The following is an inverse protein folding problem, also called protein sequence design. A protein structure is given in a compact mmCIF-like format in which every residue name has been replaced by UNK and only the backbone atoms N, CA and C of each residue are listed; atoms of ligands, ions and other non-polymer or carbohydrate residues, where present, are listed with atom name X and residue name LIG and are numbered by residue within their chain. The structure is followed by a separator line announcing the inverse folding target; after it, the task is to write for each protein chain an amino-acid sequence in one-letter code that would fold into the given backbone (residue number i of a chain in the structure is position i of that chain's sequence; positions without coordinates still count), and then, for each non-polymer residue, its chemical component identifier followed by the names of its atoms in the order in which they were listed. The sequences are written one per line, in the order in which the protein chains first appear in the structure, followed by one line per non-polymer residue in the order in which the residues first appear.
data_IF_995354152536
#
_entry.id   IF_995354152536
#
_cell.length_a   1.000
_cell.length_b   1.000
_cell.length_c   1.000
_cell.angle_alpha   90.00
_cell.angle_beta   90.00
_cell.angle_gamma   90.00
#
_symmetry.space_group_name_H-M   'P 1'
#
loop_
_entity.id
_entity.type
_entity.pdbx_description
1 polymer ?
#
# COMPACT_ATOMS: atom_id res chain seq x y z
N UNK A 1 34.34 -38.64 -0.71
CA UNK A 1 33.48 -38.03 0.78
C UNK A 1 34.19 -36.72 -0.11
N UNK A 2 32.86 -36.32 -1.01
CA UNK A 2 32.23 -35.16 -1.61
C UNK A 2 31.37 -34.96 -1.76
N UNK A 3 30.16 -35.60 -0.52
CA UNK A 3 28.92 -35.01 -0.31
C UNK A 3 28.29 -34.21 0.57
N UNK A 4 29.10 -33.51 1.53
CA UNK A 4 28.58 -33.14 2.38
C UNK A 4 28.71 -31.16 2.46
N UNK A 5 29.46 -30.71 1.45
CA UNK A 5 29.46 -29.18 1.19
C UNK A 5 28.21 -28.86 -0.01
N UNK A 6 27.49 -29.73 -0.98
CA UNK A 6 26.35 -29.12 -0.91
C UNK A 6 25.39 -29.16 -0.62
N UNK A 7 24.88 -30.13 0.83
CA UNK A 7 23.69 -30.14 1.07
C UNK A 7 23.41 -28.60 2.24
N UNK A 8 25.01 -28.51 2.83
CA UNK A 8 24.45 -27.54 4.10
C UNK A 8 24.51 -26.08 3.62
N UNK A 9 25.27 -25.55 2.28
CA UNK A 9 25.36 -24.41 1.71
C UNK A 9 23.89 -24.53 1.06
N UNK A 10 23.00 -24.96 0.36
CA UNK A 10 21.46 -25.12 0.40
C UNK A 10 20.72 -24.67 1.39
N UNK A 11 20.94 -25.60 2.80
CA UNK A 11 20.29 -25.39 3.40
C UNK A 11 20.19 -24.17 4.38
N UNK A 12 21.49 -23.43 4.19
CA UNK A 12 21.89 -22.53 4.50
C UNK A 12 20.77 -21.00 3.66
N UNK A 13 20.72 -21.25 2.63
CA UNK A 13 20.23 -20.09 1.84
C UNK A 13 19.03 -20.37 1.81
N UNK A 14 18.23 -21.81 2.39
CA UNK A 14 17.07 -21.67 2.01
C UNK A 14 16.64 -20.97 3.66
N UNK A 15 17.32 -21.15 4.30
CA UNK A 15 17.19 -20.45 5.66
C UNK A 15 16.85 -18.91 5.73
N UNK A 16 17.98 -18.71 5.40
CA UNK A 16 18.27 -17.03 5.09
C UNK A 16 16.94 -16.59 4.40
N UNK A 17 16.25 -16.99 2.93
CA UNK A 17 15.31 -16.81 2.32
C UNK A 17 14.20 -17.00 3.01
N UNK A 18 13.97 -18.09 3.85
CA UNK A 18 12.87 -17.88 4.52
C UNK A 18 12.47 -16.64 5.55
N UNK A 19 13.50 -16.62 5.87
CA UNK A 19 14.00 -15.47 7.32
C UNK A 19 13.71 -14.03 6.63
N UNK A 20 13.98 -13.90 5.23
CA UNK A 20 13.61 -12.47 4.34
C UNK A 20 12.27 -12.70 4.52
N UNK A 21 11.63 -13.41 4.17
CA UNK A 21 9.94 -13.69 3.84
C UNK A 21 9.13 -13.68 4.82
N UNK A 22 9.30 -14.23 6.05
CA UNK A 22 8.59 -14.40 7.15
C UNK A 22 8.90 -14.33 8.10
N UNK A 23 10.13 -13.47 8.52
CA UNK A 23 10.59 -13.13 9.84
C UNK A 23 11.17 -11.62 9.76
N UNK A 24 9.92 -10.79 9.45
CA UNK A 24 9.70 -9.72 8.95
C UNK A 24 8.69 -8.27 9.44
N UNK A 25 8.79 -7.30 10.10
CA UNK A 25 7.60 -6.27 10.15
C UNK A 25 7.33 -5.64 8.89
N UNK A 26 6.31 -6.23 8.25
CA UNK A 26 5.57 -5.61 7.71
C UNK A 26 4.77 -4.43 7.77
N UNK A 27 4.72 -3.27 6.92
CA UNK A 27 4.00 -2.20 6.91
C UNK A 27 2.29 -2.20 6.56
N UNK A 28 1.37 -2.08 7.14
CA UNK A 28 -0.01 -2.43 6.88
C UNK A 28 -0.49 -1.53 6.11
N UNK A 29 -0.21 0.01 6.68
CA UNK A 29 -0.87 1.41 6.41
C UNK A 29 -0.51 2.23 7.14
N UNK A 30 -0.80 3.42 6.81
CA UNK A 30 -0.35 4.68 7.70
C UNK A 30 -1.52 5.00 8.68
N UNK A 31 -0.80 5.46 9.96
CA UNK A 31 -2.10 5.43 11.62
C UNK A 31 -3.00 6.77 10.73
N UNK A 32 -2.35 7.12 10.31
CA UNK A 32 -3.53 8.64 9.56
C UNK A 32 -4.52 8.53 8.63
N UNK A 33 -4.09 7.05 7.84
CA UNK A 33 -5.69 6.88 7.18
C UNK A 33 -6.37 5.60 7.41
N UNK A 34 -5.97 4.64 8.92
CA UNK A 34 -6.44 3.80 9.44
C UNK A 34 -7.47 4.44 10.03
N UNK A 35 -8.91 3.94 9.93
CA UNK A 35 -9.71 4.51 11.09
C UNK A 35 -9.42 3.84 12.30
N UNK A 36 -10.12 4.26 13.68
CA UNK A 36 -9.88 3.95 14.77
C UNK A 36 -11.39 3.37 15.20
N UNK A 37 -12.28 4.14 13.98
CA UNK A 37 -13.59 3.22 14.58
C UNK A 37 -13.97 2.19 14.30
N UNK A 38 -13.51 1.48 13.60
CA UNK A 38 -13.96 0.07 12.62
C UNK A 38 -12.84 -0.42 12.17
N UNK A 39 -12.90 -1.89 12.44
CA UNK A 39 -11.52 -2.86 12.22
C UNK A 39 -11.46 -2.87 10.52
N UNK A 40 -10.32 -3.03 10.56
CA UNK A 40 -9.97 -2.98 8.84
C UNK A 40 -9.31 -4.25 8.25
N UNK A 41 -10.01 -4.70 7.18
CA UNK A 41 -9.39 -5.78 6.61
C UNK A 41 -8.04 -5.16 5.56
N UNK A 42 -7.20 -6.01 5.77
CA UNK A 42 -5.66 -5.87 5.21
C UNK A 42 -5.45 -7.69 4.51
N UNK A 43 -4.88 -7.59 3.52
CA UNK A 43 -4.03 -8.88 3.04
C UNK A 43 -2.77 -8.88 3.30
N UNK A 44 -1.62 -10.09 3.60
CA UNK A 44 -0.54 -9.68 3.72
C UNK A 44 -0.11 -11.22 3.22
N UNK A 45 0.82 -11.31 2.19
CA UNK A 45 1.45 -12.70 1.93
C UNK A 45 0.43 -13.73 2.05
N UNK A 46 -0.87 -13.54 1.11
CA UNK A 46 -1.95 -14.46 0.72
C UNK A 46 -3.16 -14.91 2.26
N UNK A 47 -2.38 -13.89 3.15
CA UNK A 47 -2.96 -14.23 4.61
C UNK A 47 -4.04 -13.35 5.22
N UNK A 48 -5.47 -13.40 5.15
CA UNK A 48 -6.10 -12.11 5.46
C UNK A 48 -6.13 -11.83 7.25
N UNK A 49 -5.85 -10.57 7.52
CA UNK A 49 -6.15 -10.19 8.45
C UNK A 49 -6.68 -8.62 8.72
N UNK A 50 -6.74 -8.76 10.07
CA UNK A 50 -7.87 -7.49 10.52
C UNK A 50 -7.28 -6.86 11.51
N UNK A 51 -6.97 -5.85 11.36
CA UNK A 51 -6.59 -4.96 12.06
C UNK A 51 -7.96 -3.73 12.94
N UNK A 52 -7.34 -3.56 14.42
CA UNK A 52 -8.54 -2.52 14.80
C UNK A 52 -7.44 -1.54 15.84
N UNK A 53 -7.85 -0.75 15.90
CA UNK A 53 -7.78 0.13 17.19
C UNK A 53 -8.91 -0.20 18.72
N UNK A 54 -7.69 -1.11 19.59
CA UNK A 54 -8.50 -1.38 20.98
C UNK A 54 -8.05 0.02 21.87
N UNK A 55 -9.51 0.82 22.18
CA UNK A 55 -9.96 2.16 22.23
C UNK A 55 -9.26 2.00 24.30
N UNK A 56 -9.77 0.62 25.02
CA UNK A 56 -9.18 0.26 25.95
C UNK A 56 -7.94 0.33 26.43
N UNK A 57 -7.19 -0.58 25.15
CA UNK A 57 -5.44 -0.45 25.73
C UNK A 57 -4.97 0.62 25.30
N UNK A 58 -5.51 1.63 24.22
CA UNK A 58 -4.81 2.55 23.28
C UNK A 58 -3.73 1.70 22.19
N UNK A 59 -3.99 0.82 21.72
CA UNK A 59 -3.05 0.48 20.92
C UNK A 59 -3.57 -0.88 19.50
N UNK A 60 -3.21 -0.70 18.85
CA UNK A 60 -3.56 -1.50 17.56
C UNK A 60 -3.64 -3.22 17.99
N UNK A 61 -4.37 -3.74 17.21
CA UNK A 61 -4.27 -4.91 17.09
C UNK A 61 -4.45 -5.92 16.06
N UNK A 62 -3.84 -6.71 15.73
CA UNK A 62 -4.08 -7.61 14.64
C UNK A 62 -4.12 -8.85 14.86
N UNK A 63 -4.90 -9.82 14.16
CA UNK A 63 -5.29 -11.05 14.08
C UNK A 63 -5.66 -11.51 12.57
N UNK A 64 -5.26 -13.00 12.49
CA UNK A 64 -6.17 -13.48 11.26
C UNK A 64 -7.42 -13.19 11.20
N UNK A 65 -7.95 -12.56 9.76
CA UNK A 65 -9.11 -11.82 9.80
C UNK A 65 -10.16 -13.66 9.66
N UNK A 66 -10.57 -14.09 10.35
CA UNK A 66 -11.26 -14.97 10.55
C UNK A 66 -11.93 -15.96 11.81
N UNK A 67 -13.31 -16.11 12.36
CA UNK A 67 -13.50 -16.29 13.45
C UNK A 67 -12.88 -17.54 13.31
N UNK A 68 -12.86 -18.53 14.51
CA UNK A 68 -12.20 -19.65 15.18
C UNK A 68 -13.72 -20.67 14.73
N UNK A 69 -15.50 -19.57 14.96
CA UNK A 69 -16.34 -20.45 14.94
C UNK A 69 -16.61 -21.02 13.54
N UNK A 70 -16.43 -20.39 12.72
CA UNK A 70 -17.28 -20.51 11.47
C UNK A 70 -16.58 -20.04 10.11
N UNK A 71 -15.15 -19.33 10.53
CA UNK A 71 -14.59 -18.77 9.34
C UNK A 71 -15.27 -17.62 8.95
N UNK A 72 -16.18 -16.68 9.23
CA UNK A 72 -16.37 -15.77 8.91
C UNK A 72 -15.86 -14.82 9.34
N UNK A 73 -15.66 -13.51 8.46
CA UNK A 73 -14.72 -12.38 8.41
C UNK A 73 -14.53 -11.83 9.54
N UNK A 74 -13.82 -11.38 10.23
CA UNK A 74 -13.74 -10.25 11.79
C UNK A 74 -13.96 -8.90 11.06
N UNK A 75 -13.30 -8.34 10.01
CA UNK A 75 -13.82 -7.00 9.63
C UNK A 75 -14.45 -6.71 9.07
N UNK A 76 -15.63 -7.76 9.19
CA UNK A 76 -16.89 -7.24 8.44
C UNK A 76 -17.95 -7.22 10.12
N UNK A 77 -17.03 -7.12 11.67
CA UNK A 77 -17.82 -7.10 12.83
C UNK A 77 -17.41 -5.65 12.93
N UNK A 78 -17.34 -5.59 14.85
CA UNK A 78 -17.09 -4.20 15.15
C UNK A 78 -16.08 -4.43 16.41
N UNK A 79 -15.29 -3.38 16.93
CA UNK A 79 -14.86 -3.24 17.58
C UNK A 79 -15.86 -3.11 18.90
N UNK A 80 -15.93 -3.53 19.99
CA UNK A 80 -16.53 -3.13 21.55
C UNK A 80 -15.85 -2.34 22.18
N UNK A 81 -16.81 -2.11 22.89
CA UNK A 81 -16.46 -0.78 23.88
C UNK A 81 -15.13 -1.12 24.94
N UNK A 82 -15.38 -2.82 25.03
CA UNK A 82 -14.25 -3.44 26.15
C UNK A 82 -12.84 -3.79 24.96
N UNK A 83 -12.49 -2.44 24.03
CA UNK A 83 -11.44 -3.07 22.81
C UNK A 83 -11.38 -4.52 22.03
N UNK A 84 -12.63 -5.34 22.48
CA UNK A 84 -12.14 -6.86 21.44
C UNK A 84 -13.46 -6.65 20.19
N UNK A 85 -12.78 -7.62 19.27
CA UNK A 85 -13.04 -7.31 17.91
C UNK A 85 -14.31 -8.27 17.71
N UNK A 86 -15.42 -8.14 17.81
CA UNK A 86 -17.04 -8.95 17.80
C UNK A 86 -17.23 -9.52 16.14
N UNK A 87 -17.27 -10.96 15.72
CA UNK A 87 -17.78 -11.53 14.97
C UNK A 87 -19.45 -11.05 14.44
N UNK A 88 -19.55 -10.63 13.19
CA UNK A 88 -20.79 -10.22 12.71
C UNK A 88 -22.15 -11.47 12.86
N UNK A 89 -21.38 -12.81 12.74
CA UNK A 89 -22.44 -13.59 12.81
C UNK A 89 -22.75 -13.98 13.47
N UNK A 90 -22.19 -14.08 14.79
CA UNK A 90 -22.76 -15.02 16.20
C UNK A 90 -22.19 -14.48 17.36
N UNK A 91 -21.40 -13.42 17.20
CA UNK A 91 -21.33 -11.91 18.34
C UNK A 91 -20.01 -12.83 19.34
N UNK A 92 -19.32 -13.76 18.62
CA UNK A 92 -18.23 -14.67 19.16
C UNK A 92 -17.18 -12.92 19.62
N UNK A 93 -16.14 -12.62 20.32
CA UNK A 93 -15.69 -11.46 20.57
C UNK A 93 -14.35 -12.03 21.38
N UNK A 94 -13.27 -11.77 20.10
CA UNK A 94 -11.91 -11.79 20.70
C UNK A 94 -11.08 -10.61 21.04
N UNK A 95 -9.97 -10.82 22.15
CA UNK A 95 -9.39 -9.56 22.68
C UNK A 95 -7.93 -9.49 22.04
N UNK A 96 -6.95 -8.58 21.79
CA UNK A 96 -6.03 -8.19 21.28
C UNK A 96 -5.37 -9.26 21.26
N UNK A 97 -5.20 -10.07 21.67
CA UNK A 97 -4.62 -11.76 22.31
C UNK A 97 -5.20 -12.53 21.10
N UNK A 98 -6.13 -12.99 20.65
CA UNK A 98 -6.93 -13.50 20.07
C UNK A 98 -7.59 -14.30 20.92
N UNK A 99 -8.02 -14.16 22.17
CA UNK A 99 -8.79 -15.40 23.00
C UNK A 99 -10.14 -14.78 22.73
N UNK A 100 -10.92 -15.83 23.02
CA UNK A 100 -11.95 -15.67 22.75
C UNK A 100 -12.65 -15.56 23.83
N UNK A 101 -12.57 -14.37 24.37
CA UNK A 101 -13.47 -13.76 25.33
C UNK A 101 -15.16 -13.98 26.22
N UNK A 102 -15.66 -13.75 24.62
CA UNK A 102 -17.22 -14.15 24.72
C UNK A 102 -17.86 -14.91 23.80
N UNK A 103 -19.07 -15.72 24.30
CA UNK A 103 -19.34 -16.58 23.25
C UNK A 103 -21.16 -16.76 23.62
N UNK A 104 -21.60 -15.62 23.10
CA UNK A 104 -23.15 -14.88 23.55
C UNK A 104 -24.49 -16.45 23.92
N UNK A 105 -23.63 -17.29 23.17
CA UNK A 105 -25.00 -18.74 23.35
C UNK A 105 -24.43 -19.75 23.77
N UNK A 106 -23.41 -19.14 25.01
CA UNK A 106 -22.90 -20.09 25.88
C UNK A 106 -24.31 -20.42 27.06
N UNK A 107 -24.00 -21.52 27.49
CA UNK A 107 -24.92 -22.27 28.47
C UNK A 107 -24.13 -21.73 29.85
N UNK A 108 -25.00 -21.35 31.11
CA UNK A 108 -24.39 -21.42 32.74
C UNK A 108 -23.61 -23.20 32.84
N UNK A 109 -22.39 -22.43 33.26
CA UNK A 109 -21.70 -23.51 33.43
C UNK A 109 -20.60 -24.22 32.37
N UNK A 110 -21.17 -23.59 31.05
CA UNK A 110 -20.22 -23.90 30.09
C UNK A 110 -18.94 -22.83 29.95
N UNK A 111 -17.93 -23.46 29.63
CA UNK A 111 -16.47 -22.57 29.52
C UNK A 111 -15.93 -22.63 27.92
N UNK A 112 -16.71 -22.30 26.88
CA UNK A 112 -16.06 -22.47 25.78
C UNK A 112 -14.75 -21.98 25.17
N UNK A 113 -14.86 -21.12 25.69
CA UNK A 113 -14.13 -19.76 25.82
C UNK A 113 -12.43 -20.70 26.29
N UNK A 114 -12.29 -21.16 27.41
CA UNK A 114 -11.44 -22.06 27.81
C UNK A 114 -10.62 -22.87 26.69
N UNK A 115 -11.24 -23.19 25.33
CA UNK A 115 -10.72 -24.09 24.61
C UNK A 115 -9.43 -23.43 23.46
N UNK A 116 -8.13 -23.79 23.84
CA UNK A 116 -7.36 -22.78 22.64
C UNK A 116 -7.80 -23.23 21.26
N UNK A 117 -9.09 -23.86 20.97
CA UNK A 117 -9.45 -23.90 19.79
C UNK A 117 -10.86 -22.71 19.45
N UNK A 118 -11.02 -21.84 20.40
CA UNK A 118 -11.70 -21.25 20.55
C UNK A 118 -11.31 -19.85 20.13
N UNK A 119 -9.83 -19.61 20.25
CA UNK A 119 -8.63 -18.54 19.81
C UNK A 119 -8.77 -18.58 18.74
N UNK A 120 -8.43 -17.01 18.01
CA UNK A 120 -7.34 -16.55 16.55
C UNK A 120 -6.28 -16.24 16.89
N UNK A 121 -5.30 -16.42 15.77
CA UNK A 121 -4.33 -16.46 15.74
C UNK A 121 -3.59 -14.65 15.64
N UNK A 122 -3.61 -14.18 16.90
CA UNK A 122 -2.76 -12.90 17.07
C UNK A 122 -1.42 -12.75 16.63
N UNK A 123 -1.19 -11.70 15.69
CA UNK A 123 0.08 -11.21 15.11
C UNK A 123 1.13 -10.03 16.39
N UNK A 124 1.73 -9.99 16.48
CA UNK A 124 2.84 -9.22 16.70
C UNK A 124 2.24 -7.75 16.16
N UNK A 125 2.29 -6.38 16.84
CA UNK A 125 1.88 -5.56 15.58
C UNK A 125 2.66 -4.17 16.81
N UNK A 126 3.35 -2.85 16.23
CA UNK A 126 3.54 -1.74 16.19
C UNK A 126 3.27 -0.75 15.70
N UNK A 127 3.11 0.50 16.37
CA UNK A 127 3.21 1.35 15.94
C UNK A 127 4.86 2.29 15.78
N UNK A 128 5.34 2.85 14.47
CA UNK A 128 6.46 3.54 14.16
C UNK A 128 6.50 4.40 13.04
N UNK A 129 6.96 5.44 13.06
CA UNK A 129 7.13 6.56 12.13
C UNK A 129 5.33 6.53 11.55
N UNK A 130 4.40 6.50 12.09
CA UNK A 130 3.08 6.72 11.42
C UNK A 130 2.61 5.37 10.73
N UNK A 131 3.16 4.58 10.65
CA UNK A 131 3.09 3.33 10.10
C UNK A 131 2.48 2.18 11.33
N UNK A 132 1.45 1.25 10.74
CA UNK A 132 1.08 -0.02 11.60
C UNK A 132 1.73 -0.72 10.89
N UNK A 133 2.99 -1.47 11.74
CA UNK A 133 3.84 -2.54 11.42
C UNK A 133 3.42 -4.38 12.09
N UNK A 134 3.26 -5.08 11.39
CA UNK A 134 3.13 -6.32 11.89
C UNK A 134 3.94 -7.38 11.76
N UNK A 135 4.07 -8.30 12.84
CA UNK A 135 5.56 -8.92 12.52
C UNK A 135 4.77 -10.12 11.37
N UNK A 136 5.45 -10.45 10.03
CA UNK A 136 5.41 -12.18 9.51
C UNK A 136 5.24 -13.24 10.23
N UNK A 137 6.21 -13.30 11.26
CA UNK A 137 6.90 -14.55 11.74
C UNK A 137 5.06 -15.50 12.16
N UNK A 138 5.28 -16.52 12.31
CA UNK A 138 4.34 -17.44 12.77
C UNK A 138 2.74 -17.32 11.55
N UNK A 139 2.67 -16.72 10.38
CA UNK A 139 1.92 -16.69 9.35
C UNK A 139 1.69 -17.51 8.44
N UNK A 140 2.89 -18.51 8.43
CA UNK A 140 3.16 -19.81 7.39
C UNK A 140 3.12 -20.92 8.30
N UNK A 141 3.40 -20.69 9.59
CA UNK A 141 3.00 -22.34 10.54
C UNK A 141 1.69 -21.73 11.73
N UNK A 142 1.01 -20.70 11.14
CA UNK A 142 -0.08 -20.46 11.56
C UNK A 142 -0.02 -20.82 13.50
N UNK A 143 0.98 -20.02 13.52
CA UNK A 143 1.40 -20.22 15.33
C UNK A 143 1.63 -18.80 15.52
N UNK A 144 1.96 -18.12 16.92
CA UNK A 144 1.98 -16.98 17.19
C UNK A 144 3.54 -16.98 17.58
N UNK A 145 4.34 -16.11 16.71
CA UNK A 145 5.92 -16.72 17.10
C UNK A 145 6.25 -14.71 17.63
N UNK A 146 7.25 -14.69 18.34
CA UNK A 146 7.39 -13.71 19.34
C UNK A 146 8.66 -13.45 17.99
N UNK A 147 8.59 -11.81 18.23
CA UNK A 147 9.62 -11.08 17.36
C UNK A 147 11.29 -11.24 17.71
N UNK A 148 12.06 -11.67 17.53
CA UNK A 148 13.34 -11.69 18.24
C UNK A 148 13.77 -9.75 18.60
N UNK A 149 14.08 -9.54 20.06
CA UNK A 149 14.63 -8.60 20.54
C UNK A 149 14.96 -7.19 19.86
N UNK A 150 16.28 -8.04 19.25
CA UNK A 150 16.88 -7.09 18.28
C UNK A 150 16.27 -6.52 16.92
N UNK A 151 14.85 -7.43 16.27
CA UNK A 151 14.01 -7.13 15.29
C UNK A 151 13.65 -5.88 15.11
N UNK A 152 13.40 -5.17 14.12
CA UNK A 152 13.02 -3.92 14.33
C UNK A 152 12.53 -3.61 13.16
N UNK A 153 11.16 -2.65 12.30
CA UNK A 153 10.95 -2.41 11.18
C UNK A 153 12.17 -1.67 10.53
N UNK A 154 11.84 -1.51 9.13
CA UNK A 154 12.57 -0.89 8.27
C UNK A 154 11.88 0.58 8.15
N UNK A 155 12.66 1.16 9.69
CA UNK A 155 12.33 2.66 9.60
C UNK A 155 13.29 3.56 8.64
N UNK A 156 13.16 4.89 8.43
CA UNK A 156 13.48 5.92 7.14
C UNK A 156 14.24 7.30 8.44
N UNK A 157 15.73 7.36 8.52
CA UNK A 157 16.15 8.19 9.07
C UNK A 157 15.91 9.63 8.93
N UNK A 158 15.37 9.81 7.46
CA UNK A 158 15.20 11.24 7.60
C UNK A 158 14.62 11.83 7.88
N UNK A 159 13.24 10.97 8.25
CA UNK A 159 12.15 11.30 8.41
C UNK A 159 12.51 12.03 9.99
N UNK A 160 13.13 11.49 11.16
CA UNK A 160 13.66 12.22 12.37
C UNK A 160 14.22 13.87 12.29
N UNK A 161 14.64 14.04 11.09
CA UNK A 161 15.56 15.16 10.64
C UNK A 161 14.50 16.42 11.14
N UNK A 162 14.97 17.52 11.73
CA UNK A 162 14.88 18.71 11.62
C UNK A 162 14.24 19.63 10.76
N UNK A 163 13.02 19.69 10.40
CA UNK A 163 12.50 20.73 9.08
C UNK A 163 12.52 19.97 7.86
N UNK A 164 12.10 18.49 8.43
CA UNK A 164 11.44 17.42 7.08
C UNK A 164 10.39 17.52 7.64
N UNK A 165 9.79 17.31 5.96
CA UNK A 165 8.16 17.39 5.98
C UNK A 165 8.03 15.79 4.95
N UNK A 166 6.48 15.67 4.83
CA UNK A 166 6.00 14.62 4.19
C UNK A 166 4.95 14.36 3.86
N UNK A 167 4.55 13.45 2.75
CA UNK A 167 2.93 13.33 2.29
C UNK A 167 3.18 11.69 2.22
N UNK A 168 2.01 10.99 2.76
CA UNK A 168 1.58 10.14 3.03
C UNK A 168 0.66 9.26 1.87
N UNK A 169 0.56 8.09 1.58
CA UNK A 169 -0.22 7.49 0.48
C UNK A 169 0.08 6.39 0.19
N UNK A 170 -0.92 5.72 0.01
CA UNK A 170 -1.53 3.94 0.16
C UNK A 170 -2.25 3.74 -0.97
N UNK A 171 -2.42 2.43 -1.67
CA UNK A 171 -2.91 2.04 -2.70
C UNK A 171 -2.32 0.55 -2.67
N UNK A 172 -3.71 -0.47 -3.18
CA UNK A 172 -3.24 -1.56 -3.37
C UNK A 172 -3.31 -1.58 -5.26
N UNK A 173 -2.11 -2.00 -5.77
CA UNK A 173 -2.07 -2.50 -6.78
C UNK A 173 -1.89 -3.80 -7.36
N UNK A 174 -2.77 -3.95 -8.76
CA UNK A 174 -2.54 -4.78 -9.67
C UNK A 174 -1.53 -5.04 -10.51
N UNK A 175 -0.23 -5.57 -9.52
CA UNK A 175 1.39 -5.47 -9.84
C UNK A 175 2.22 -6.46 -9.00
N UNK A 176 3.06 -7.28 -9.32
CA UNK A 176 3.91 -7.79 -8.15
C UNK A 176 4.67 -6.63 -7.68
N UNK A 177 4.96 -6.69 -6.60
CA UNK A 177 5.74 -6.47 -5.40
C UNK A 177 7.37 -6.12 -6.03
N UNK A 178 7.52 -6.87 -6.48
CA UNK A 178 9.01 -6.61 -7.36
C UNK A 178 9.05 -6.00 -8.73
N UNK A 179 8.02 -5.85 -9.11
CA UNK A 179 7.56 -5.40 -10.44
C UNK A 179 7.48 -3.85 -9.88
N UNK A 180 6.62 -3.43 -8.98
CA UNK A 180 6.79 -1.85 -8.18
C UNK A 180 8.08 -1.72 -8.07
N UNK A 181 9.09 -2.05 -7.16
CA UNK A 181 10.14 -2.15 -7.18
C UNK A 181 11.00 -1.78 -7.97
N UNK A 182 11.15 -2.38 -9.44
CA UNK A 182 12.18 -2.18 -10.30
C UNK A 182 11.32 -0.73 -10.97
N UNK A 183 10.19 -0.54 -11.35
CA UNK A 183 9.44 0.64 -11.42
C UNK A 183 9.96 1.81 -10.65
N UNK A 184 10.30 1.77 -9.04
CA UNK A 184 10.65 2.68 -8.12
C UNK A 184 12.11 3.02 -8.59
N UNK A 185 12.96 1.74 -8.92
CA UNK A 185 14.32 1.84 -9.15
C UNK A 185 15.06 2.29 -10.47
N UNK A 186 13.94 2.36 -11.77
CA UNK A 186 13.98 3.38 -12.61
C UNK A 186 13.52 4.33 -13.10
N UNK A 187 14.79 5.02 -13.15
CA UNK A 187 14.29 6.68 -12.89
C UNK A 187 14.13 7.52 -15.12
N UNK A 188 14.26 6.11 -15.57
CA UNK A 188 14.37 6.54 -17.20
C UNK A 188 12.77 6.25 -17.70
N UNK A 189 11.75 6.21 -16.45
CA UNK A 189 10.35 6.39 -17.03
C UNK A 189 9.52 7.22 -17.08
N UNK A 190 10.57 8.16 -16.10
CA UNK A 190 9.50 9.45 -15.11
C UNK A 190 9.26 10.36 -16.75
N UNK A 191 10.33 10.74 -17.50
CA UNK A 191 9.84 11.39 -18.67
C UNK A 191 8.48 11.05 -19.98
N UNK A 192 8.75 9.62 -20.04
CA UNK A 192 7.79 8.97 -20.86
C UNK A 192 6.34 8.64 -20.52
N UNK A 193 6.61 8.23 -19.16
CA UNK A 193 4.75 7.49 -18.52
C UNK A 193 4.27 8.90 -18.07
N UNK A 194 5.18 9.63 -17.19
CA UNK A 194 4.66 10.38 -16.05
C UNK A 194 5.04 11.83 -17.25
N UNK A 195 4.39 12.05 -18.23
CA UNK A 195 4.63 13.37 -19.38
C UNK A 195 3.68 13.62 -18.73
N UNK A 196 3.66 15.28 -19.14
CA UNK A 196 2.45 16.17 -18.07
C UNK A 196 2.21 16.28 -16.90
N UNK A 197 2.32 15.12 -16.34
CA UNK A 197 1.89 15.14 -14.73
C UNK A 197 3.45 15.54 -14.02
N UNK A 198 4.51 14.17 -13.38
CA UNK A 198 5.47 15.05 -12.61
C UNK A 198 6.67 15.41 -13.51
N UNK A 199 7.05 14.91 -15.16
CA UNK A 199 7.75 15.09 -15.97
C UNK A 199 7.58 15.67 -17.10
N UNK A 200 8.72 15.61 -17.85
CA UNK A 200 8.67 16.19 -19.63
C UNK A 200 9.34 14.83 -20.06
N UNK A 201 9.14 14.82 -21.60
CA UNK A 201 9.70 13.76 -22.85
C UNK A 201 11.27 14.71 -22.91
N UNK A 202 11.33 16.10 -22.83
CA UNK A 202 12.15 16.36 -23.32
C UNK A 202 13.01 16.58 -22.15
N UNK A 203 13.38 16.23 -21.06
CA UNK A 203 13.63 15.76 -20.05
C UNK A 203 14.69 14.31 -19.96
N UNK A 204 14.50 13.76 -21.03
CA UNK A 204 15.26 12.58 -21.05
C UNK A 204 16.42 12.80 -21.06
N UNK A 205 17.04 12.10 -20.45
CA UNK A 205 18.65 12.09 -20.69
C UNK A 205 19.43 10.72 -20.08
N UNK A 206 20.48 10.62 -20.46
CA UNK A 206 21.50 9.17 -19.91
C UNK A 206 21.47 9.40 -18.72
N UNK A 207 21.30 7.96 -17.70
CA UNK A 207 21.37 7.82 -16.40
C UNK A 207 22.49 7.11 -16.17
N UNK A 208 23.30 7.34 -14.74
CA UNK A 208 24.36 6.56 -14.48
C UNK A 208 24.02 5.94 -13.14
N UNK A 209 24.20 4.81 -12.48
CA UNK A 209 24.97 3.82 -11.58
C UNK A 209 26.28 4.19 -10.85
N UNK A 210 26.68 4.73 -9.31
CA UNK A 210 28.18 4.64 -9.10
C UNK A 210 28.39 2.92 -8.87
N UNK A 211 28.92 2.34 -8.48
CA UNK A 211 29.42 1.17 -7.78
C UNK A 211 28.40 0.43 -6.42
N UNK A 212 28.29 -0.41 -6.66
CA UNK A 212 27.02 -1.02 -6.05
C UNK A 212 27.85 -1.06 -4.36
N UNK A 213 27.33 -0.30 -3.33
CA UNK A 213 27.75 -0.11 -1.77
C UNK A 213 26.75 -0.97 -0.88
N UNK A 214 27.10 -1.86 0.00
CA UNK A 214 26.71 -3.01 0.49
C UNK A 214 25.76 -3.83 -0.09
N UNK A 215 25.78 -4.14 -1.12
CA UNK A 215 25.02 -4.98 -1.72
C UNK A 215 25.45 -6.53 -0.84
N UNK A 216 24.16 -7.06 0.03
CA UNK A 216 24.11 -7.75 1.25
C UNK A 216 22.58 -8.66 1.09
N UNK A 217 22.52 -9.33 1.86
CA UNK A 217 21.11 -9.99 1.81
C UNK A 217 19.74 -8.89 2.74
N UNK A 218 20.58 -7.51 3.09
CA UNK A 218 20.06 -7.01 3.88
C UNK A 218 19.45 -5.44 2.44
N UNK A 219 20.41 -5.79 1.55
CA UNK A 219 19.55 -4.38 0.42
C UNK A 219 20.79 -4.18 -0.47
N UNK A 220 21.11 -2.80 -1.22
CA UNK A 220 22.16 -2.39 -1.70
C UNK A 220 21.66 -0.95 -1.97
N UNK A 221 23.05 -0.04 -2.50
CA UNK A 221 23.11 1.63 -2.63
C UNK A 221 23.46 1.51 -3.85
N UNK A 222 23.44 3.02 -4.46
CA UNK A 222 24.20 3.27 -5.74
C UNK A 222 24.21 4.71 -5.48
N UNK A 223 24.97 5.60 -5.99
CA UNK A 223 25.10 7.06 -6.18
C UNK A 223 24.50 6.87 -7.55
N UNK A 224 23.11 7.76 -7.40
CA UNK A 224 23.12 7.79 -9.11
C UNK A 224 23.43 9.48 -9.31
N UNK A 225 22.95 9.80 -11.07
CA UNK A 225 23.24 10.79 -11.85
C UNK A 225 22.32 10.73 -12.64
N UNK A 226 21.18 12.04 -12.35
CA UNK A 226 20.04 12.28 -13.33
C UNK A 226 20.63 13.80 -14.38
N UNK A 227 19.99 13.99 -14.84
CA UNK A 227 19.45 15.30 -15.42
C UNK A 227 18.87 15.87 -14.36
N UNK A 228 17.92 15.94 -12.94
CA UNK A 228 17.22 15.76 -12.17
C UNK A 228 18.33 16.54 -10.98
N UNK A 229 20.03 15.67 -10.65
CA UNK A 229 20.47 16.45 -10.06
C UNK A 229 20.84 14.84 -9.24
N UNK A 230 22.13 14.94 -8.70
CA UNK A 230 22.97 13.44 -8.25
C UNK A 230 21.92 13.30 -7.28
N UNK A 231 22.07 11.73 -6.85
CA UNK A 231 20.94 11.30 -5.59
C UNK A 231 21.63 10.00 -5.46
N UNK A 232 20.78 9.08 -4.55
CA UNK A 232 21.40 7.58 -3.47
C UNK A 232 19.99 6.74 -3.78
N UNK A 233 19.95 6.08 -4.55
CA UNK A 233 19.23 4.69 -4.58
C UNK A 233 19.63 3.75 -3.79
N UNK A 234 18.38 3.48 -2.63
CA UNK A 234 19.01 2.39 -1.66
C UNK A 234 17.30 1.46 -1.84
N UNK A 235 17.80 -0.12 -2.00
CA UNK A 235 16.66 -1.16 -1.52
C UNK A 235 17.08 -1.84 -0.29
N UNK A 236 16.51 -2.06 0.23
CA UNK A 236 16.24 -2.48 1.73
C UNK A 236 15.20 -3.35 1.99
N UNK A 237 16.12 -4.84 2.16
CA UNK A 237 15.49 -6.04 2.08
C UNK A 237 14.29 -6.29 2.97
N UNK A 238 12.96 -6.78 2.57
CA UNK A 238 12.39 -7.43 1.23
C UNK A 238 12.22 -6.20 0.73
N UNK A 239 11.86 -4.88 1.32
CA UNK A 239 10.26 -4.54 0.09
C UNK A 239 10.36 -2.64 0.39
N UNK A 240 11.76 -2.00 0.64
CA UNK A 240 12.15 -1.08 0.81
C UNK A 240 12.45 -0.23 -0.28
N UNK A 241 12.27 0.77 -1.01
CA UNK A 241 12.88 1.22 -1.98
C UNK A 241 13.09 2.95 -1.35
N UNK A 242 14.37 3.64 -1.49
CA UNK A 242 14.53 4.79 -0.88
C UNK A 242 15.47 5.92 -2.26
N UNK A 243 14.52 6.34 -2.68
CA UNK A 243 15.22 7.43 -4.39
C UNK A 243 15.72 8.53 -3.44
N UNK A 244 16.74 9.17 -3.14
CA UNK A 244 17.14 10.70 -2.90
C UNK A 244 17.54 11.18 -4.11
N UNK A 245 17.30 12.94 -3.72
CA UNK A 245 17.23 13.49 -5.12
C UNK A 245 17.99 14.47 -4.23
N UNK A 246 19.08 15.24 -4.42
CA UNK A 246 19.45 16.57 -4.24
C UNK A 246 19.73 17.44 -5.00
N UNK A 247 19.12 19.05 -4.61
CA UNK A 247 18.44 19.59 -6.28
C UNK A 247 19.71 20.79 -5.82
N UNK A 248 20.71 20.54 -5.44
CA UNK A 248 21.81 21.86 -5.00
C UNK A 248 22.30 22.33 -4.02
N UNK A 249 22.82 22.91 -3.38
CA UNK A 249 23.99 23.62 -2.43
C UNK A 249 22.93 24.01 -1.40
N UNK A 250 22.09 25.11 -1.87
CA UNK A 250 21.08 26.35 -1.28
C UNK A 250 19.61 26.12 -1.95
N UNK A 251 19.48 24.75 -2.32
CA UNK A 251 18.44 23.87 -2.47
C UNK A 251 17.76 23.08 -1.65
N UNK A 252 16.55 22.27 -1.64
CA UNK A 252 16.06 21.20 -1.08
C UNK A 252 16.76 19.77 -1.37
N UNK A 253 16.51 18.94 -0.62
CA UNK A 253 16.69 17.40 -1.46
C UNK A 253 15.34 17.24 -0.92
N UNK A 254 14.62 15.88 -1.90
CA UNK A 254 13.37 15.03 -1.69
C UNK A 254 14.06 13.76 -2.05
N UNK A 255 13.04 12.99 -0.67
CA UNK A 255 13.02 11.54 -1.00
C UNK A 255 11.84 10.77 -1.56
N UNK A 256 11.64 10.26 -2.08
CA UNK A 256 10.87 9.07 -2.22
C UNK A 256 10.89 7.88 -1.91
N UNK A 257 10.18 7.72 -0.81
CA UNK A 257 10.28 6.29 0.26
C UNK A 257 9.22 5.53 -0.52
N UNK A 258 9.56 4.40 -0.74
CA UNK A 258 8.14 3.27 -1.27
C UNK A 258 8.35 2.11 -0.82
N UNK A 259 7.40 1.89 0.11
CA UNK A 259 7.29 0.30 0.27
C UNK A 259 6.37 -0.71 -0.50
N UNK A 260 7.16 -1.54 -1.31
CA UNK A 260 5.80 -2.20 -1.74
C UNK A 260 5.98 -3.85 -1.11
N UNK A 261 4.40 -4.15 -0.60
CA UNK A 261 4.04 -4.94 0.21
C UNK A 261 3.46 -5.64 -0.37
N UNK A 262 3.70 -7.39 -0.27
CA UNK A 262 3.20 -8.22 -1.50
C UNK A 262 1.74 -8.49 -0.69
N UNK A 263 0.90 -8.63 -1.42
CA UNK A 263 -0.45 -8.83 -0.88
C UNK A 263 -1.09 -10.44 -1.36
N UNK A 264 -0.99 -10.64 -2.56
CA UNK A 264 -1.14 -11.54 -3.76
C UNK A 264 -0.53 -11.81 -4.38
N UNK A 265 -0.19 -13.10 -5.06
CA UNK A 265 0.33 -13.02 -6.34
C UNK A 265 -0.26 -12.32 -7.25
N UNK A 266 0.63 -11.15 -7.86
CA UNK A 266 0.34 -10.07 -8.87
C UNK A 266 -0.52 -8.76 -8.39
N UNK A 267 -0.08 -9.08 -7.33
CA UNK A 267 -1.03 -7.82 -5.97
C UNK A 267 0.46 -7.65 -5.23
N UNK A 268 0.18 -6.19 -5.12
CA UNK A 268 0.82 -5.47 -3.67
C UNK A 268 0.25 -4.11 -3.48
N UNK A 269 0.56 -3.65 -1.92
CA UNK A 269 0.31 -2.73 -1.44
C UNK A 269 1.35 -1.59 -1.70
N UNK A 270 1.27 -0.36 -2.27
CA UNK A 270 2.05 0.37 -2.77
C UNK A 270 1.80 1.24 -0.92
N UNK A 271 2.61 1.57 -0.40
CA UNK A 271 2.86 2.94 0.71
C UNK A 271 3.99 3.56 0.23
N UNK A 272 3.71 4.78 -0.30
CA UNK A 272 5.04 5.84 -0.47
C UNK A 272 4.38 6.80 0.36
N UNK A 273 6.00 7.69 0.85
CA UNK A 273 6.05 8.96 1.99
C UNK A 273 7.20 9.71 0.60
N UNK A 274 6.39 10.80 0.31
CA UNK A 274 7.29 11.85 -0.40
C UNK A 274 7.66 12.76 0.64
N UNK A 275 9.53 12.40 0.61
CA UNK A 275 9.65 13.73 2.19
C UNK A 275 10.04 14.95 1.91
N UNK A 276 10.42 15.69 2.00
CA UNK A 276 10.95 17.23 1.58
C UNK A 276 11.55 17.64 2.91
N UNK A 277 13.02 18.04 2.37
CA UNK A 277 13.64 18.99 3.34
C UNK A 277 14.21 19.98 2.92
N UNK A 278 12.88 20.95 3.56
CA UNK A 278 12.71 22.74 3.24
C UNK A 278 13.94 23.28 4.03
N UNK A 279 14.77 22.92 4.99
CA UNK A 279 15.41 23.51 6.03
C UNK A 279 16.51 24.26 5.73
N UNK A 280 16.64 24.32 4.17
CA UNK A 280 17.17 25.26 3.65
C UNK A 280 16.72 26.63 2.74
N UNK A 281 15.52 26.44 2.47
CA UNK A 281 14.82 27.07 1.86
C UNK A 281 14.92 28.56 3.02
N UNK A 282 14.39 29.80 1.67
CA UNK A 282 13.91 31.01 2.60
C UNK A 282 12.69 31.05 2.78
N UNK A 283 12.45 31.79 4.07
CA UNK A 283 11.03 31.40 4.97
C UNK A 283 9.80 31.24 3.59
N UNK A 284 9.66 32.52 2.94
CA UNK A 284 8.55 32.82 2.24
C UNK A 284 8.21 31.26 1.02
N UNK A 285 9.25 31.40 0.60
CA UNK A 285 9.26 29.50 0.10
C UNK A 285 9.08 28.34 0.52
N UNK A 286 9.68 28.38 2.02
CA UNK A 286 9.26 27.24 2.56
C UNK A 286 7.89 27.20 3.17
N UNK A 287 7.40 28.63 3.43
CA UNK A 287 5.77 28.06 4.15
C UNK A 287 4.98 27.80 2.37
N UNK A 288 5.60 28.48 1.51
CA UNK A 288 4.89 28.05 0.12
C UNK A 288 4.95 26.03 0.03
N UNK A 289 5.87 25.83 0.06
CA UNK A 289 6.23 24.19 -0.05
C UNK A 289 5.46 23.68 0.86
N UNK A 290 5.53 23.98 2.20
CA UNK A 290 4.80 23.38 3.39
C UNK A 290 3.70 23.31 3.06
N UNK A 291 2.85 24.55 2.60
CA UNK A 291 0.98 24.29 2.17
C UNK A 291 0.76 23.97 0.54
N UNK A 292 1.79 23.87 0.13
CA UNK A 292 1.51 22.50 -0.88
C UNK A 292 1.34 21.75 -0.60
N UNK A 293 2.19 20.64 -0.17
CA UNK A 293 2.31 19.62 0.24
C UNK A 293 1.80 18.62 1.56
N UNK A 294 1.49 19.22 2.76
CA UNK A 294 1.61 19.23 4.09
C UNK A 294 0.26 19.65 4.59
N UNK A 295 0.03 21.15 4.50
CA UNK A 295 -0.98 21.84 5.03
C UNK A 295 -2.04 21.78 4.07
N UNK A 296 -2.35 21.19 3.04
CA UNK A 296 -3.71 20.98 2.65
C UNK A 296 -4.17 19.39 3.17
N UNK A 297 -5.88 18.92 2.59
CA UNK A 297 -6.71 18.38 2.64
C UNK A 297 -5.66 17.39 2.70
N UNK A 298 -5.56 16.26 3.62
CA UNK A 298 -4.60 14.71 3.52
C UNK A 298 -5.76 14.27 1.91
N UNK A 299 -7.12 13.93 1.63
CA UNK A 299 -7.38 13.42 0.77
C UNK A 299 -7.82 14.17 -0.75
N UNK A 300 -7.21 15.56 -0.56
CA UNK A 300 -6.96 16.45 -1.59
C UNK A 300 -5.49 16.22 -2.20
N UNK A 301 -4.54 15.65 -1.23
CA UNK A 301 -2.49 15.47 -2.10
C UNK A 301 -2.81 13.77 -2.66
N UNK A 302 -3.75 13.14 -1.79
CA UNK A 302 -3.41 11.81 -2.50
C UNK A 302 -4.35 12.39 -4.15
N UNK A 303 -5.26 13.04 -4.53
CA UNK A 303 -5.96 12.97 -5.97
C UNK A 303 -4.58 13.21 -6.61
N UNK A 304 -3.63 13.74 -6.41
CA UNK A 304 -2.33 13.78 -7.61
C UNK A 304 -1.54 12.61 -7.33
N UNK A 305 -1.64 12.10 -6.07
CA UNK A 305 -0.85 10.65 -6.60
C UNK A 305 -1.35 9.63 -7.26
N UNK A 306 -2.79 9.45 -7.21
CA UNK A 306 -3.67 9.10 -7.68
C UNK A 306 -3.22 8.67 -9.44
N UNK A 307 -2.98 10.35 -9.42
CA UNK A 307 -3.07 10.45 -11.11
C UNK A 307 -1.64 9.82 -11.57
N UNK A 308 -0.38 10.18 -11.32
CA UNK A 308 0.80 9.65 -11.19
C UNK A 308 1.10 7.70 -11.00
N UNK A 309 0.52 7.25 -10.67
CA UNK A 309 0.65 6.01 -10.23
C UNK A 309 -0.05 5.06 -11.43
N UNK A 310 -0.99 6.16 -11.77
CA UNK A 310 -2.56 5.66 -13.00
C UNK A 310 -1.99 5.74 -14.47
N UNK A 311 -0.85 6.70 -14.82
CA UNK A 311 -0.30 6.53 -15.42
C UNK A 311 1.02 5.24 -15.90
N UNK A 312 1.16 4.49 -14.91
CA UNK A 312 1.96 3.56 -14.94
C UNK A 312 1.40 1.80 -14.76
N UNK A 313 0.15 2.20 -13.86
CA UNK A 313 -0.44 0.70 -13.53
C UNK A 313 -0.99 0.04 -14.44
N UNK A 314 -1.62 0.53 -15.66
CA UNK A 314 -2.17 -0.46 -16.64
C UNK A 314 -1.43 -1.34 -17.27
N UNK A 315 0.08 -0.51 -17.79
CA UNK A 315 1.02 -1.34 -18.71
C UNK A 315 2.08 -2.11 -17.73
N UNK A 316 2.18 -1.95 -17.07
CA UNK A 316 3.17 -2.47 -15.44
C UNK A 316 2.23 -3.94 -15.25
N UNK A 317 1.00 -3.55 -15.43
CA UNK A 317 0.62 -5.13 -14.68
C UNK A 317 0.03 -6.11 -16.23
N UNK A 318 0.09 -5.42 -17.68
CA UNK A 318 0.40 -6.39 -18.82
C UNK A 318 1.77 -6.36 -18.31
N UNK A 319 2.52 -6.21 -18.71
CA UNK A 319 4.31 -6.41 -18.42
C UNK A 319 4.35 -7.89 -17.61
N UNK A 320 3.96 -7.79 -16.33
CA UNK A 320 3.62 -8.14 -15.19
C UNK A 320 3.66 -10.22 -15.56
N UNK A 321 2.01 -9.91 -16.33
CA UNK A 321 1.32 -11.06 -16.99
C UNK A 321 2.34 -11.13 -18.13
N UNK A 322 2.70 -10.58 -18.96
CA UNK A 322 3.27 -11.36 -19.83
C UNK A 322 4.69 -12.14 -19.80
N UNK A 323 4.81 -11.48 -19.00
CA UNK A 323 6.15 -11.74 -18.11
C UNK A 323 6.39 -13.24 -17.64
N UNK A 324 5.07 -13.54 -16.81
CA UNK A 324 4.85 -14.67 -16.35
C UNK A 324 4.37 -15.56 -17.25
N UNK A 325 3.43 -15.21 -18.35
CA UNK A 325 2.91 -16.26 -19.22
C UNK A 325 4.14 -16.64 -20.16
N UNK A 326 5.15 -16.18 -20.16
CA UNK A 326 6.44 -16.53 -20.83
C UNK A 326 6.31 -15.99 -22.74
N UNK A 327 5.45 -15.33 -22.54
CA UNK A 327 5.42 -14.47 -23.63
C UNK A 327 6.02 -13.85 -24.50
N UNK A 328 7.42 -13.64 -23.92
CA UNK A 328 8.65 -13.73 -24.30
C UNK A 328 9.30 -14.48 -25.63
N UNK A 329 9.50 -14.27 -26.75
CA UNK A 329 9.51 -15.13 -27.60
C UNK A 329 10.97 -15.81 -27.42
N UNK A 330 11.26 -15.87 -26.13
CA UNK A 330 11.97 -16.72 -25.47
C UNK A 330 12.09 -17.21 -24.47
N UNK A 331 11.49 -18.36 -24.25
CA UNK A 331 11.07 -19.59 -23.17
C UNK A 331 12.02 -19.77 -22.29
N UNK A 332 13.34 -19.06 -21.19
CA UNK A 332 14.11 -19.50 -20.93
C UNK A 332 13.49 -18.80 -19.50
N UNK A 333 14.21 -20.10 -18.42
CA UNK A 333 13.62 -20.06 -16.95
C UNK A 333 14.51 -18.83 -16.31
N UNK A 334 15.41 -17.75 -16.69
CA UNK A 334 15.90 -16.84 -16.51
C UNK A 334 15.96 -15.53 -16.74
N UNK A 335 15.63 -14.61 -16.37
CA UNK A 335 15.29 -13.29 -16.72
C UNK A 335 16.28 -12.56 -17.91
N UNK A 336 17.87 -12.78 -17.57
CA UNK A 336 18.76 -12.98 -18.17
C UNK A 336 18.28 -12.71 -19.84
N UNK A 337 17.82 -14.10 -20.16
CA UNK A 337 17.18 -14.18 -21.08
C UNK A 337 15.90 -13.53 -22.00
N UNK A 338 15.26 -13.20 -20.95
CA UNK A 338 13.78 -12.71 -21.64
C UNK A 338 13.96 -11.01 -21.39
N UNK A 339 14.82 -10.85 -20.53
CA UNK A 339 14.89 -9.27 -20.70
C UNK A 339 16.32 -8.61 -21.22
N UNK A 340 16.53 -7.60 -21.94
CA UNK A 340 17.12 -7.40 -22.63
C UNK A 340 17.29 -5.69 -21.74
N UNK A 341 18.29 -5.29 -20.96
CA UNK A 341 18.73 -4.16 -20.44
C UNK A 341 20.13 -3.83 -20.55
N UNK A 342 20.51 -3.44 -21.80
CA UNK A 342 21.86 -2.98 -22.21
C UNK A 342 22.50 -1.72 -21.50
N UNK A 343 22.14 -1.21 -21.14
CA UNK A 343 22.31 0.44 -21.05
C UNK A 343 22.63 0.72 -19.59
N UNK A 344 23.44 1.89 -18.90
CA UNK A 344 23.70 2.09 -17.23
C UNK A 344 22.45 2.52 -17.09
N UNK A 345 21.36 2.73 -17.49
CA UNK A 345 20.22 3.38 -16.68
C UNK A 345 19.49 2.44 -16.25
N UNK A 346 19.79 0.91 -16.58
CA UNK A 346 19.03 -0.48 -16.66
C UNK A 346 19.94 -0.84 -14.96
N UNK A 347 21.11 0.02 -14.58
CA UNK A 347 21.83 -0.83 -13.49
C UNK A 347 20.99 -1.27 -12.14
N UNK A 348 20.03 -0.35 -11.74
CA UNK A 348 19.67 -0.83 -10.36
C UNK A 348 18.58 -1.57 -10.43
N UNK A 349 17.91 -2.05 -11.43
CA UNK A 349 16.92 -3.16 -11.95
C UNK A 349 17.88 -4.53 -12.25
N UNK A 350 18.90 -4.64 -12.49
CA UNK A 350 19.86 -5.30 -12.75
C UNK A 350 20.77 -5.58 -11.30
N UNK A 351 20.48 -4.79 -11.03
CA UNK A 351 21.20 -5.48 -9.46
C UNK A 351 20.14 -5.59 -8.48
N UNK A 352 18.83 -4.96 -8.34
CA UNK A 352 17.83 -5.91 -7.90
C UNK A 352 17.03 -7.21 -8.28
N UNK A 353 17.61 -7.93 -9.75
CA UNK A 353 17.40 -8.69 -10.28
C UNK A 353 18.43 -10.18 -9.91
N UNK A 354 19.33 -9.48 -9.45
CA UNK A 354 20.99 -9.99 -8.93
C UNK A 354 20.56 -10.53 -7.64
N UNK A 355 20.18 -9.50 -6.75
CA UNK A 355 19.43 -9.53 -5.43
C UNK A 355 18.62 -10.60 -5.09
N UNK A 356 17.87 -10.54 -6.16
CA UNK A 356 16.31 -11.85 -5.74
C UNK A 356 17.28 -13.11 -6.17
N UNK A 357 18.18 -13.18 -7.23
CA UNK A 357 18.90 -14.51 -7.80
C UNK A 357 19.91 -14.72 -6.49
N UNK A 358 20.17 -14.05 -5.66
CA UNK A 358 21.46 -14.13 -4.34
C UNK A 358 20.68 -14.59 -3.26
N UNK A 359 19.64 -13.68 -2.83
CA UNK A 359 19.20 -13.74 -1.55
C UNK A 359 17.55 -14.29 -1.33
N UNK A 360 16.68 -14.47 -2.25
CA UNK A 360 15.52 -14.73 -2.48
C UNK A 360 15.15 -16.21 -2.95
N UNK A 361 16.32 -16.88 -3.54
CA UNK A 361 15.86 -18.01 -4.48
C UNK A 361 15.63 -17.97 -5.80
N UNK A 362 15.21 -16.44 -6.53
CA UNK A 362 15.37 -16.16 -7.48
C UNK A 362 13.57 -15.77 -7.29
N UNK A 363 13.09 -15.53 -9.07
CA UNK A 363 11.66 -15.28 -9.33
C UNK A 363 10.66 -15.96 -8.56
N UNK A 364 9.82 -16.05 -8.20
CA UNK A 364 8.77 -16.38 -7.26
C UNK A 364 9.19 -17.48 -6.29
N UNK A 365 9.94 -17.06 -5.53
CA UNK A 365 10.25 -17.96 -4.23
C UNK A 365 9.24 -17.69 -3.06
N UNK A 366 9.08 -16.36 -3.41
CA UNK A 366 8.13 -15.58 -1.95
C UNK A 366 6.63 -16.65 -2.43
N UNK A 367 6.19 -16.56 -3.25
CA UNK A 367 5.32 -17.09 -3.76
C UNK A 367 4.87 -19.03 -3.48
N UNK A 368 6.09 -19.19 -3.81
CA UNK A 368 5.81 -21.01 -3.85
C UNK A 368 6.40 -21.44 -2.43
N UNK A 369 6.97 -20.27 -1.21
CA UNK A 369 6.86 -20.96 -0.05
C UNK A 369 5.60 -20.04 0.80
N UNK A 370 5.62 -19.38 0.36
CA UNK A 370 3.94 -18.94 0.88
C UNK A 370 2.62 -19.73 0.69
N UNK A 371 2.08 -19.73 -0.65
CA UNK A 371 1.19 -20.74 -1.29
C UNK A 371 1.42 -21.49 -2.01
N UNK A 372 1.41 -23.02 -1.56
CA UNK A 372 1.62 -24.27 -2.52
C UNK A 372 0.56 -23.45 -4.04
N UNK A 373 1.06 -23.57 -4.80
CA UNK A 373 0.61 -22.74 -6.42
C UNK A 373 -0.27 -23.78 -6.16
N UNK A 374 -2.01 -23.30 -6.85
CA UNK A 374 -3.38 -23.30 -7.43
C UNK A 374 -2.88 -23.11 -8.60
N UNK A 375 -2.44 -24.40 -9.38
CA UNK A 375 -2.16 -24.28 -11.19
C UNK A 375 -2.99 -23.21 -11.71
N UNK A 376 -3.88 -22.47 -11.36
CA UNK A 376 -4.93 -21.75 -11.76
C UNK A 376 -4.46 -20.94 -12.83
N UNK A 377 -3.97 -20.01 -13.98
CA UNK A 377 -3.27 -19.13 -14.70
C UNK A 377 -4.02 -17.73 -13.75
N UNK A 378 -3.21 -16.81 -13.13
CA UNK A 378 -3.84 -15.44 -12.66
C UNK A 378 -4.73 -14.81 -13.77
N UNK A 379 -5.93 -14.65 -13.30
CA UNK A 379 -7.01 -13.69 -14.40
C UNK A 379 -6.11 -12.35 -14.55
N UNK A 380 -6.14 -11.74 -15.76
CA UNK A 380 -5.49 -10.53 -16.03
C UNK A 380 -7.07 -9.60 -15.82
N UNK A 381 -6.62 -8.98 -15.10
CA UNK A 381 -7.46 -7.50 -14.61
C UNK A 381 -7.87 -6.81 -15.89
N UNK A 382 -9.17 -6.12 -15.99
CA UNK A 382 -8.92 -5.64 -16.88
C UNK A 382 -8.41 -3.90 -16.91
N UNK A 383 -8.47 -3.20 -17.48
CA UNK A 383 -7.93 -1.60 -17.44
C UNK A 383 -8.56 -0.60 -16.45
N UNK A 384 -10.05 -1.04 -16.81
CA UNK A 384 -11.18 -0.18 -15.90
C UNK A 384 -11.02 -1.25 -14.46
N UNK A 385 -10.77 -2.32 -13.69
CA UNK A 385 -10.42 -2.77 -12.47
C UNK A 385 -9.29 -2.01 -12.13
N UNK A 386 -8.06 -2.45 -12.81
CA UNK A 386 -6.47 -1.74 -12.40
C UNK A 386 -7.09 0.02 -12.13
N UNK A 387 -7.72 0.67 -12.61
CA UNK A 387 -7.45 2.02 -12.52
C UNK A 387 -8.84 2.60 -11.20
N UNK A 388 -9.51 1.31 -10.96
CA UNK A 388 -10.61 1.42 -9.39
C UNK A 388 -9.96 2.38 -8.41
N UNK A 389 -10.40 3.10 -7.92
CA UNK A 389 -9.86 3.89 -6.82
C UNK A 389 -10.49 3.43 -6.10
N UNK A 390 -11.90 3.45 -5.44
CA UNK A 390 -12.87 3.41 -4.42
C UNK A 390 -11.97 2.33 -3.61
N UNK A 391 -12.25 0.88 -3.93
CA UNK A 391 -11.58 -0.93 -3.64
C UNK A 391 -9.69 -0.50 -3.13
N UNK A 392 -9.34 0.23 -4.17
CA UNK A 392 -7.58 -0.11 -3.89
C UNK A 392 -7.30 1.33 -2.64
N UNK A 393 -8.12 2.02 -2.61
CA UNK A 393 -7.48 2.86 -1.38
C UNK A 393 -8.78 4.05 -1.07
N UNK A 394 -9.71 3.96 -1.38
CA UNK A 394 -10.87 4.85 -0.59
C UNK A 394 -11.52 4.57 0.09
N UNK A 395 -11.85 2.96 0.21
CA UNK A 395 -12.65 2.16 1.21
C UNK A 395 -11.55 2.00 2.50
N UNK A 396 -10.56 2.08 2.00
CA UNK A 396 -9.48 1.98 3.37
C UNK A 396 -8.79 3.22 4.28
N UNK A 397 -9.12 4.13 3.24
CA UNK A 397 -8.38 5.24 3.53
C UNK A 397 -9.54 6.44 4.35
N UNK A 398 -9.37 6.43 5.80
CA UNK A 398 -9.80 7.33 6.64
C UNK A 398 -10.27 8.91 6.06
N UNK A 399 -9.56 9.40 5.36
CA UNK A 399 -9.26 11.03 5.01
C UNK A 399 -10.18 10.78 3.50
N UNK A 400 -9.96 9.44 2.72
CA UNK A 400 -10.60 9.79 1.54
C UNK A 400 -12.02 9.19 1.37
N UNK A 401 -12.33 8.20 2.25
CA UNK A 401 -13.84 7.75 2.56
C UNK A 401 -14.71 9.03 3.36
N UNK A 402 -14.14 9.24 4.26
CA UNK A 402 -14.91 10.82 5.00
C UNK A 402 -14.92 11.77 4.20
N UNK A 403 -13.69 12.20 2.86
CA UNK A 403 -14.27 13.20 1.98
C UNK A 403 -15.33 12.54 1.35
N UNK A 404 -15.79 12.11 0.80
CA UNK A 404 -16.34 11.02 -0.08
C UNK A 404 -17.60 11.33 0.68
N UNK A 405 -18.05 10.67 1.92
CA UNK A 405 -18.90 10.91 2.53
C UNK A 405 -19.71 12.66 2.80
N UNK A 406 -18.91 13.46 2.73
CA UNK A 406 -19.16 14.73 3.07
C UNK A 406 -19.47 15.39 1.94
N UNK A 407 -19.06 15.22 1.18
CA UNK A 407 -19.34 15.47 -0.64
C UNK A 407 -21.08 14.77 -0.90
N UNK A 408 -20.46 13.75 -0.23
CA UNK A 408 -22.26 13.06 -0.90
C UNK A 408 -23.42 13.58 0.23
N UNK A 409 -23.18 13.85 1.20
CA UNK A 409 -24.10 14.39 2.43
C UNK A 409 -24.13 15.56 1.94
N UNK A 410 -23.13 16.54 1.47
CA UNK A 410 -23.37 18.09 1.33
C UNK A 410 -24.12 17.90 -0.01
N UNK A 411 -23.91 17.38 -1.61
CA UNK A 411 -24.85 17.33 -2.11
C UNK A 411 -25.98 16.90 -2.10
N UNK A 412 -26.54 15.82 -1.63
CA UNK A 412 -28.02 14.94 -0.96
C UNK A 412 -28.73 16.45 -0.08
N UNK A 413 -27.91 17.75 0.54
CA UNK A 413 -28.58 18.37 0.68
C UNK A 413 -28.87 19.74 0.12
N UNK A 414 -27.87 19.98 -1.24
CA UNK A 414 -28.23 20.84 -1.84
C UNK A 414 -29.29 20.13 -2.92
N UNK A 415 -29.26 19.25 -3.11
CA UNK A 415 -30.68 18.28 -3.93
C UNK A 415 -31.90 18.89 -2.87
N UNK A 416 -31.51 18.50 -2.39
CA UNK A 416 -33.32 18.81 -1.18
C UNK A 416 -33.51 20.36 -1.12
N UNK A 417 -32.34 20.87 -0.73
CA UNK A 417 -32.72 22.59 -1.02
C UNK A 417 -33.12 22.83 -2.17
N UNK A 418 -32.90 22.49 -3.24
CA UNK A 418 -33.26 22.67 -4.78
C UNK A 418 -34.70 22.08 -4.90
N UNK A 419 -35.33 20.81 -4.55
CA UNK A 419 -36.38 20.42 -4.26
C UNK A 419 -37.12 21.21 -3.58
N UNK A 420 -36.71 21.62 -2.47
CA UNK A 420 -38.39 22.45 -1.41
C UNK A 420 -38.36 24.10 -2.02
N UNK A 421 -36.97 24.65 -2.64
CA UNK A 421 -37.02 25.54 -3.32
C UNK A 421 -37.62 25.89 -4.63
N UNK A 422 -37.92 24.74 -5.57
CA UNK A 422 -38.54 24.43 -6.67
C UNK A 422 -39.94 24.32 -5.94
N UNK A 423 -40.36 23.67 -5.30
CA UNK A 423 -41.84 23.78 -4.64
C UNK A 423 -42.25 24.90 -3.98
N UNK A 424 -41.96 25.77 -3.60
CA UNK A 424 -41.79 26.98 -2.81
C UNK A 424 -42.26 27.73 -4.05
N UNK A 425 -41.29 27.86 -5.17
CA UNK A 425 -41.31 28.56 -6.64
C UNK A 425 -42.51 28.60 -6.91
N UNK A 426 -42.79 26.89 -7.14
CA UNK A 426 -44.17 26.72 -7.80
C UNK A 426 -45.82 27.39 -6.69
N UNK A 427 -45.28 27.34 -5.49
CA UNK A 427 -46.19 27.94 -4.42
C UNK A 427 -46.74 29.12 -4.64
N UNK A 428 -45.59 29.74 -4.20
CA UNK A 428 -45.06 31.52 -4.88
C UNK A 428 -45.49 31.90 -6.67
N UNK A 429 -45.84 30.92 -7.34
CA UNK A 429 -46.03 31.58 -8.35
C UNK A 429 -44.73 32.01 -9.61
N UNK A 430 -43.62 31.63 -9.06
CA UNK A 430 -42.37 32.40 -9.24
C UNK A 430 -41.44 31.85 -10.16
N UNK A 431 -42.18 32.04 -11.50
CA UNK A 431 -41.75 31.52 -12.92
C UNK A 431 -39.81 31.65 -12.93
N UNK A 432 -39.19 33.09 -13.01
CA UNK A 432 -38.11 32.99 -13.23
C UNK A 432 -37.14 32.26 -11.85
N UNK A 433 -37.65 31.93 -10.98
CA UNK A 433 -36.91 31.07 -9.78
C UNK A 433 -37.11 30.10 -9.92
N UNK A 434 -38.16 29.58 -10.50
CA UNK A 434 -38.24 28.12 -11.01
C UNK A 434 -37.16 27.41 -12.20
N UNK A 435 -37.25 28.66 -12.89
CA UNK A 435 -36.09 27.94 -13.73
C UNK A 435 -34.74 28.07 -13.32
N UNK A 436 -34.51 28.88 -12.63
CA UNK A 436 -32.96 29.19 -11.92
C UNK A 436 -32.78 28.14 -11.06
N UNK A 437 -33.29 27.41 -10.26
CA UNK A 437 -33.33 26.51 -9.35
C UNK A 437 -33.20 25.27 -10.29
N UNK A 438 -33.95 25.10 -11.62
CA UNK A 438 -33.93 24.11 -12.37
C UNK A 438 -32.15 24.28 -13.09
N UNK A 439 -31.75 25.16 -13.43
CA UNK A 439 -30.71 25.24 -14.24
C UNK A 439 -29.66 24.89 -12.67
N UNK A 440 -29.60 25.34 -11.59
CA UNK A 440 -28.78 24.53 -10.55
C UNK A 440 -29.05 23.64 -9.93
N UNK A 441 -29.90 22.61 -10.16
CA UNK A 441 -30.24 21.19 -9.53
C UNK A 441 -29.24 20.27 -10.97
N UNK A 442 -29.01 20.87 -12.07
CA UNK A 442 -28.43 19.81 -12.89
C UNK A 442 -26.81 20.42 -13.01
N UNK A 443 -26.41 21.59 -12.57
CA UNK A 443 -25.02 22.06 -12.39
C UNK A 443 -24.09 21.47 -10.66
N UNK A 444 -25.45 21.47 -10.11
CA UNK A 444 -25.43 20.16 -8.58
C UNK A 444 -24.82 18.70 -8.94
N UNK A 445 -25.79 18.00 -9.81
CA UNK A 445 -25.59 17.10 -10.22
C UNK A 445 -24.23 16.91 -11.05
N UNK A 446 -23.60 17.82 -11.44
CA UNK A 446 -23.15 17.42 -12.55
C UNK A 446 -21.63 17.58 -11.48
N UNK A 447 -21.68 18.58 -10.49
CA UNK A 447 -20.66 19.30 -9.63
C UNK A 447 -20.16 17.84 -8.98
N UNK A 448 -21.72 17.21 -8.36
CA UNK A 448 -21.33 15.77 -7.62
C UNK A 448 -20.56 14.54 -8.12
N UNK A 449 -20.87 14.35 -9.64
CA UNK A 449 -20.29 13.43 -10.56
C UNK A 449 -19.04 13.64 -10.77
N UNK A 450 -18.38 14.57 -10.71
CA UNK A 450 -17.50 15.53 -11.04
C UNK A 450 -16.43 15.01 -9.81
N UNK A 451 -16.86 15.57 -8.72
CA UNK A 451 -16.40 15.38 -7.60
C UNK A 451 -16.17 13.91 -7.13
N UNK A 452 -17.20 13.28 -7.02
CA UNK A 452 -17.31 11.62 -6.42
C UNK A 452 -16.60 10.59 -7.75
N UNK A 453 -16.21 10.69 -8.71
CA UNK A 453 -15.45 10.55 -9.63
C UNK A 453 -14.02 10.95 -9.43
N UNK A 454 -13.48 11.85 -9.42
CA UNK A 454 -12.24 12.30 -8.87
C UNK A 454 -12.28 11.43 -7.69
N UNK A 455 -12.99 10.94 -6.75
CA UNK A 455 -12.16 10.61 -5.19
C UNK A 455 -12.28 9.51 -5.77
N UNK A 456 -13.22 8.74 -6.13
CA UNK A 456 -13.21 7.22 -6.06
C UNK A 456 -13.18 6.60 -7.37
N UNK A 457 -13.41 7.41 -8.62
CA UNK A 457 -13.21 6.69 -10.37
C UNK A 457 -14.60 5.94 -9.69
N UNK A 458 -15.46 6.06 -11.19
CA UNK A 458 -16.42 4.93 -11.16
C UNK A 458 -16.19 3.65 -11.29
N UNK A 459 -16.35 2.72 -9.96
CA UNK A 459 -17.18 1.61 -10.25
C UNK A 459 -18.08 1.48 -10.78
N UNK A 460 -18.31 1.40 -12.48
CA UNK A 460 -19.57 0.95 -13.30
C UNK A 460 -19.95 -0.19 -12.36
N UNK A 461 -20.32 -0.36 -11.09
CA UNK A 461 -21.44 -1.66 -10.09
C UNK A 461 -22.73 -1.77 -11.70
N UNK A 462 -22.00 -3.00 -12.32
CA UNK A 462 -23.36 -3.71 -13.15
C UNK A 462 -24.21 -4.52 -11.99
N UNK A 463 -25.34 -3.76 -11.77
CA UNK A 463 -26.43 -4.43 -11.26
C UNK A 463 -26.62 -5.53 -11.61
#
# INVERSE_FOLDING_TARGET
MTATTSTTVQTEADAAATKIWAEQWWPLGFTAHTSRAAPVAVTLLGAPLVVWWDDSAGAWRCTLDRCSHRLAPLSEGRVTSDGCIECPYHGWAFDGQGQCVRVPQQEEGSAPCRSRRAAVLALPIMEAQGIIWVWGGGLFESAAVTPPEESGPALVDVLERPGVEHSDYSRDLHMDWSTLCENVMDPAHLPFTHHKTISRRSKAAPISFGALENFSHTGFTAVRQTAGGPGRLTFRAPLLVLAETHRGPDSYSDWNVVYAVPTEPDRCRLLVRVVFEVSKLPIPLKWVLSFAFTKQPTWWTHLGTHQILEDDNPFLHAQGHAYRAGHATKLAPDWKRRLYMPTASDGMVVAFRRWLDAYSDGEGALWSRVAPTTETPLRRASKEEVLERYLSHVAHCSACSGALRNIRTTMRLAEGGVVLGLLLAALLRARPAALALAALSFGVARLERFAADSIAARVWCGR
#
